data_IF_241570533160
#
_entry.id   IF_241570533160
#
_cell.length_a   1.000
_cell.length_b   1.000
_cell.length_c   1.000
_cell.angle_alpha   90.00
_cell.angle_beta   90.00
_cell.angle_gamma   90.00
#
_symmetry.space_group_name_H-M   'P 1'
#
loop_
_entity.id
_entity.type
_entity.pdbx_description
1 polymer ?
#
# COMPACT_ATOMS: atom_id res chain seq x y z
N UNK A 1 -9.70 53.60 0.73
CA UNK A 1 -10.04 52.65 1.94
C UNK A 1 -10.09 51.24 0.42
N UNK A 2 -8.95 50.26 0.62
CA UNK A 2 -8.96 48.54 0.35
C UNK A 2 -8.04 48.19 0.74
N UNK A 3 -8.29 47.49 2.07
CA UNK A 3 -7.55 46.88 2.80
C UNK A 3 -7.05 45.76 1.72
N UNK A 4 -5.97 45.98 1.73
CA UNK A 4 -5.15 44.60 1.71
C UNK A 4 -4.89 43.42 2.76
N UNK A 5 -6.09 42.65 2.65
CA UNK A 5 -5.98 41.32 3.78
C UNK A 5 -5.02 40.42 2.94
N UNK A 6 -3.88 40.96 4.19
CA UNK A 6 -2.29 40.09 3.79
C UNK A 6 -2.75 39.03 4.49
N UNK A 7 -3.37 37.74 3.48
CA UNK A 7 -3.61 36.41 3.86
C UNK A 7 -1.82 36.02 3.99
N UNK A 8 -0.92 36.51 3.93
CA UNK A 8 0.60 35.87 4.76
C UNK A 8 0.66 36.16 6.16
N UNK A 9 0.02 37.26 6.46
CA UNK A 9 0.13 37.50 8.07
C UNK A 9 -0.78 36.66 9.13
N UNK A 10 -2.23 36.26 8.64
CA UNK A 10 -2.96 35.31 8.75
C UNK A 10 -2.40 33.98 9.19
N UNK A 11 -1.95 33.63 8.48
CA UNK A 11 -1.54 32.31 7.99
C UNK A 11 -0.08 31.86 9.09
N UNK A 12 1.05 33.11 8.91
CA UNK A 12 1.97 33.16 9.86
C UNK A 12 1.16 32.90 10.84
N UNK A 13 0.79 33.73 11.59
CA UNK A 13 -0.07 33.57 13.47
C UNK A 13 -0.78 32.34 13.14
N UNK A 14 -1.70 31.77 12.40
CA UNK A 14 -1.94 30.55 12.79
C UNK A 14 -0.74 29.53 12.64
N UNK A 15 0.39 29.62 11.96
CA UNK A 15 1.73 28.78 12.05
C UNK A 15 2.15 28.66 13.40
N UNK A 16 2.27 29.65 13.90
CA UNK A 16 3.20 30.28 15.46
C UNK A 16 1.99 29.78 16.36
N UNK A 17 0.79 29.92 16.32
CA UNK A 17 -0.48 29.85 17.36
C UNK A 17 -0.65 28.43 17.32
N UNK A 18 -0.39 27.21 16.12
CA UNK A 18 -0.31 25.84 15.90
C UNK A 18 1.35 25.36 16.85
N UNK A 19 2.67 25.97 16.24
CA UNK A 19 3.70 25.72 16.89
C UNK A 19 3.56 26.04 18.86
N UNK A 20 3.03 26.46 18.80
CA UNK A 20 2.97 27.55 20.72
C UNK A 20 2.13 26.04 21.32
N UNK A 21 0.67 25.85 20.63
CA UNK A 21 0.05 24.82 21.09
C UNK A 21 1.02 23.80 21.23
N UNK A 22 1.56 23.19 20.24
CA UNK A 22 2.16 21.77 20.18
C UNK A 22 3.48 21.60 21.29
N UNK A 23 3.81 23.24 21.94
CA UNK A 23 5.22 22.84 22.77
C UNK A 23 4.70 23.64 23.79
N UNK A 24 2.73 24.22 24.01
CA UNK A 24 1.90 23.49 25.51
C UNK A 24 2.08 22.52 25.85
N UNK A 25 1.27 21.66 24.83
CA UNK A 25 1.16 20.12 24.94
C UNK A 25 2.20 19.01 25.29
N UNK A 26 3.41 19.41 24.83
CA UNK A 26 4.78 18.71 25.04
C UNK A 26 5.06 19.60 26.76
N UNK A 27 5.15 20.28 27.21
CA UNK A 27 5.46 21.04 28.02
C UNK A 27 4.63 20.59 29.50
N UNK A 28 3.33 20.29 29.07
CA UNK A 28 1.81 19.92 30.00
C UNK A 28 2.09 18.60 30.22
N UNK A 29 2.88 17.57 29.56
CA UNK A 29 2.48 16.15 29.72
C UNK A 29 4.42 16.37 30.35
N UNK A 30 5.49 16.72 30.28
CA UNK A 30 6.69 16.55 30.93
C UNK A 30 6.68 17.33 32.10
N UNK A 31 5.96 18.40 32.33
CA UNK A 31 5.63 18.71 33.74
C UNK A 31 4.59 17.66 34.60
N UNK A 32 3.36 17.11 33.93
CA UNK A 32 3.23 16.39 35.12
C UNK A 32 3.56 14.81 35.47
N UNK A 33 4.53 14.21 34.18
CA UNK A 33 5.15 12.93 34.28
C UNK A 33 6.25 13.72 35.40
N UNK A 34 6.72 14.89 35.99
CA UNK A 34 7.60 15.34 37.19
C UNK A 34 6.62 15.18 38.27
N UNK A 35 5.24 15.09 38.06
CA UNK A 35 4.52 15.30 39.41
C UNK A 35 4.33 13.81 39.65
N UNK A 36 4.18 12.53 38.44
CA UNK A 36 4.11 11.34 38.82
C UNK A 36 5.09 10.54 39.68
N UNK A 37 5.73 11.04 39.52
CA UNK A 37 7.16 10.66 39.63
C UNK A 37 7.02 10.76 41.53
N UNK A 38 6.09 11.66 41.98
CA UNK A 38 5.54 11.37 43.48
C UNK A 38 4.45 11.14 43.85
N UNK A 39 3.71 10.74 43.04
CA UNK A 39 2.16 9.78 43.47
C UNK A 39 2.47 8.62 42.34
N UNK A 40 2.47 7.04 42.76
CA UNK A 40 2.30 6.18 41.55
C UNK A 40 0.58 5.69 41.38
N UNK A 41 -0.32 6.25 40.58
CA UNK A 41 -1.29 5.43 40.32
C UNK A 41 -1.40 5.45 38.88
N UNK A 42 -1.89 4.07 38.32
CA UNK A 42 -2.23 3.52 36.74
C UNK A 42 -3.06 4.09 36.01
N UNK A 43 -3.68 5.07 36.40
CA UNK A 43 -5.16 5.73 35.57
C UNK A 43 -4.83 6.37 34.66
N UNK A 44 -3.63 7.67 35.19
CA UNK A 44 -3.24 8.62 34.35
C UNK A 44 -2.08 8.30 32.77
N UNK A 45 -1.75 6.55 32.69
CA UNK A 45 -1.33 6.30 31.42
C UNK A 45 -1.76 6.14 30.34
N UNK A 46 -3.41 5.88 30.61
CA UNK A 46 -4.22 5.32 29.49
C UNK A 46 -4.77 7.00 28.56
N UNK A 47 -4.93 7.88 29.13
CA UNK A 47 -5.12 8.96 28.71
C UNK A 47 -4.08 9.78 27.61
N UNK A 48 -2.86 9.89 28.15
CA UNK A 48 -2.02 10.49 27.77
C UNK A 48 -0.85 10.59 26.79
N UNK A 49 -0.59 9.12 26.22
CA UNK A 49 -0.13 8.07 25.20
C UNK A 49 -1.13 8.86 23.87
N UNK A 50 -2.09 8.46 24.21
CA UNK A 50 -3.10 8.90 23.00
C UNK A 50 -2.90 10.20 22.85
N UNK A 51 -2.96 11.07 24.17
CA UNK A 51 -3.01 12.95 23.17
C UNK A 51 -2.00 13.63 22.57
N UNK A 52 -0.59 13.00 23.00
CA UNK A 52 0.59 13.75 22.21
C UNK A 52 0.04 12.61 20.89
N UNK A 53 -0.15 11.82 20.51
CA UNK A 53 -0.29 10.80 19.47
C UNK A 53 -0.88 10.91 18.57
N UNK A 54 -2.26 11.14 18.96
CA UNK A 54 -3.39 12.37 18.63
C UNK A 54 -3.01 13.14 18.02
N UNK A 55 -2.35 14.20 18.66
CA UNK A 55 -1.92 16.03 18.11
C UNK A 55 -1.08 15.56 16.92
N UNK A 56 0.11 15.00 17.47
CA UNK A 56 1.29 14.40 16.24
C UNK A 56 0.66 13.69 14.78
N UNK A 57 0.03 12.87 15.26
CA UNK A 57 -0.73 12.58 14.13
C UNK A 57 -1.89 13.02 13.20
N UNK A 58 -2.64 14.63 13.76
CA UNK A 58 -3.56 14.81 13.43
C UNK A 58 -2.86 16.41 12.97
N UNK A 59 -1.92 16.44 13.58
CA UNK A 59 -1.77 18.32 13.14
C UNK A 59 0.07 18.55 13.14
N UNK A 60 0.77 16.98 13.02
CA UNK A 60 2.38 16.97 13.28
C UNK A 60 3.27 17.36 13.99
N UNK A 61 4.88 17.28 13.93
CA UNK A 61 5.80 17.91 14.58
C UNK A 61 5.68 19.79 15.22
N UNK A 62 6.01 20.05 16.10
CA UNK A 62 6.70 21.08 16.05
C UNK A 62 7.97 21.54 15.54
N UNK A 63 8.71 20.54 14.96
CA UNK A 63 9.76 21.02 14.18
C UNK A 63 9.17 20.98 12.51
N UNK A 64 8.26 20.46 12.10
CA UNK A 64 6.96 20.63 10.70
C UNK A 64 6.80 21.94 10.81
N UNK A 65 5.76 22.20 11.55
CA UNK A 65 5.50 23.67 11.76
C UNK A 65 6.63 25.12 11.91
N UNK A 66 7.87 24.70 12.21
CA UNK A 66 9.08 25.64 12.68
C UNK A 66 9.63 25.66 11.13
N UNK A 67 9.58 24.31 10.46
CA UNK A 67 10.22 24.56 9.29
C UNK A 67 9.49 24.75 8.23
N UNK A 68 7.88 25.45 7.81
CA UNK A 68 7.15 25.67 7.10
C UNK A 68 7.25 26.98 7.19
N UNK A 69 7.27 27.53 8.82
CA UNK A 69 8.06 29.14 8.88
C UNK A 69 8.96 29.66 7.96
N UNK A 70 9.99 29.17 8.04
CA UNK A 70 11.22 28.97 7.53
C UNK A 70 11.13 29.11 6.00
N UNK A 71 10.02 28.21 5.12
CA UNK A 71 9.47 28.33 4.05
C UNK A 71 9.06 29.44 3.62
N UNK A 72 8.49 30.05 4.40
CA UNK A 72 7.14 30.79 3.92
C UNK A 72 7.86 32.37 4.04
N UNK A 73 9.21 32.60 5.02
CA UNK A 73 10.18 33.97 4.42
C UNK A 73 11.18 33.91 3.11
N UNK A 74 11.00 32.97 2.23
CA UNK A 74 11.51 32.65 1.06
C UNK A 74 10.83 33.14 0.11
N UNK A 75 10.89 34.41 -0.42
CA UNK A 75 10.44 35.11 -1.99
C UNK A 75 10.80 34.44 -2.89
N UNK A 76 9.83 34.04 -4.27
CA UNK A 76 10.47 33.84 -5.30
C UNK A 76 11.76 34.34 -6.05
N UNK A 77 12.56 33.83 -6.48
CA UNK A 77 13.70 35.01 -7.53
C UNK A 77 12.67 34.78 -8.82
N UNK A 78 13.00 36.00 -9.91
CA UNK A 78 12.48 36.03 -11.05
C UNK A 78 13.38 35.29 -12.21
N UNK A 79 13.03 34.55 -13.16
CA UNK A 79 13.81 33.65 -13.92
C UNK A 79 13.52 35.08 -15.25
N UNK A 80 15.07 35.27 -15.80
CA UNK A 80 14.78 36.53 -16.70
C UNK A 80 15.51 35.41 -17.99
N UNK A 81 14.82 35.22 -19.01
CA UNK A 81 14.84 34.94 -20.44
C UNK A 81 16.05 35.46 -20.72
N UNK A 82 17.20 34.93 -21.29
CA UNK A 82 17.58 35.50 -22.44
C UNK A 82 18.63 34.09 -23.77
N UNK A 83 18.68 34.11 -24.93
CA UNK A 83 18.66 32.95 -25.34
C UNK A 83 19.79 33.26 -26.32
N UNK A 84 20.52 32.24 -27.47
CA UNK A 84 20.97 32.24 -28.40
C UNK A 84 22.22 31.49 -28.22
N UNK A 85 22.11 30.39 -29.85
CA UNK A 85 23.17 29.94 -30.88
C UNK A 85 24.40 29.80 -31.12
N UNK A 86 24.91 28.54 -31.50
CA UNK A 86 25.79 28.72 -32.17
C UNK A 86 27.44 27.91 -31.76
N UNK A 87 27.67 26.32 -32.80
CA UNK A 87 28.97 25.76 -33.37
C UNK A 87 30.05 25.56 -32.74
N UNK A 88 30.15 24.03 -33.28
CA UNK A 88 31.05 23.37 -33.33
C UNK A 88 33.04 23.46 -33.38
N UNK A 89 33.29 23.23 -32.55
CA UNK A 89 35.02 21.65 -33.28
C UNK A 89 36.00 21.62 -32.37
N UNK A 90 36.03 20.34 -32.19
CA UNK A 90 37.47 19.32 -32.03
C UNK A 90 38.10 19.26 -31.03
N UNK A 91 38.22 17.83 -30.64
CA UNK A 91 38.80 16.97 -29.66
C UNK A 91 40.33 17.21 -30.15
N UNK A 92 41.73 16.77 -29.19
CA UNK A 92 41.69 15.21 -29.13
C UNK A 92 41.84 14.93 -27.60
N UNK A 93 42.03 13.58 -27.39
CA UNK A 93 42.11 12.23 -26.56
C UNK A 93 43.13 12.73 -25.04
N UNK A 94 42.23 11.89 -24.49
CA UNK A 94 43.34 11.17 -23.24
C UNK A 94 42.53 9.84 -23.23
N UNK A 95 43.31 8.67 -23.29
CA UNK A 95 43.34 7.56 -22.72
C UNK A 95 42.03 6.93 -21.37
N UNK A 96 41.07 6.13 -21.15
CA UNK A 96 40.78 5.80 -19.84
C UNK A 96 40.36 4.22 -20.37
N UNK A 97 40.78 3.36 -19.44
CA UNK A 97 40.57 1.84 -19.78
C UNK A 97 38.36 1.76 -19.51
N UNK A 98 38.29 0.82 -20.95
CA UNK A 98 37.44 -0.02 -21.02
C UNK A 98 36.87 -0.38 -19.94
N UNK A 99 35.98 -0.01 -19.14
CA UNK A 99 34.75 -1.07 -18.48
C UNK A 99 33.51 -0.70 -19.37
N UNK A 100 33.60 -1.54 -19.91
CA UNK A 100 32.21 -2.05 -20.28
C UNK A 100 31.45 -2.41 -19.70
N UNK A 101 30.19 -1.95 -19.23
CA UNK A 101 29.64 -2.58 -17.53
C UNK A 101 28.99 -4.06 -18.31
N UNK A 102 29.46 -5.31 -17.82
CA UNK A 102 28.93 -6.46 -17.49
C UNK A 102 27.53 -6.10 -17.21
N UNK A 103 26.55 -6.03 -18.23
CA UNK A 103 24.84 -6.80 -18.46
C UNK A 103 24.19 -7.55 -17.15
N UNK A 104 23.91 -6.50 -16.35
CA UNK A 104 22.82 -7.32 -15.54
C UNK A 104 21.47 -7.15 -15.42
N UNK A 105 21.40 -6.21 -16.34
CA UNK A 105 19.62 -6.00 -16.46
C UNK A 105 19.06 -7.46 -17.39
N UNK A 106 19.70 -8.31 -18.06
CA UNK A 106 19.45 -8.89 -18.73
C UNK A 106 18.67 -10.70 -18.21
N UNK A 107 19.67 -10.83 -17.25
CA UNK A 107 18.93 -12.10 -16.34
C UNK A 107 17.37 -12.10 -15.56
N UNK A 108 16.66 -11.23 -15.14
CA UNK A 108 15.42 -11.11 -14.43
C UNK A 108 14.64 -10.60 -15.64
N UNK A 109 15.14 -10.07 -16.98
CA UNK A 109 13.92 -9.47 -17.97
C UNK A 109 14.00 -11.04 -19.06
N UNK A 110 14.72 -11.67 -18.77
CA UNK A 110 15.09 -13.04 -19.58
C UNK A 110 13.59 -13.81 -18.93
N UNK A 111 13.98 -14.02 -17.86
CA UNK A 111 13.00 -15.04 -17.21
C UNK A 111 11.39 -14.26 -17.23
N UNK A 112 11.58 -13.16 -17.43
CA UNK A 112 10.29 -12.44 -17.63
C UNK A 112 9.43 -12.63 -19.10
N UNK A 113 10.69 -12.57 -19.95
CA UNK A 113 10.45 -12.46 -21.21
C UNK A 113 10.00 -13.99 -22.02
N UNK A 114 10.42 -15.24 -21.07
CA UNK A 114 10.14 -16.56 -20.97
C UNK A 114 9.24 -16.94 -20.67
N UNK A 115 8.63 -16.10 -19.49
CA UNK A 115 7.54 -16.66 -18.82
C UNK A 115 6.36 -16.27 -19.70
N UNK A 116 6.51 -14.58 -20.22
CA UNK A 116 5.34 -13.92 -21.01
C UNK A 116 5.43 -15.21 -22.67
N UNK A 117 6.42 -15.35 -23.31
CA UNK A 117 6.61 -16.46 -23.95
C UNK A 117 5.60 -17.66 -23.75
N UNK A 118 6.22 -18.47 -22.46
CA UNK A 118 5.18 -19.43 -22.45
C UNK A 118 3.64 -19.15 -21.86
N UNK A 119 3.48 -17.98 -21.49
CA UNK A 119 1.98 -17.78 -21.26
C UNK A 119 1.07 -17.41 -22.63
N UNK A 120 1.55 -16.81 -23.34
CA UNK A 120 1.52 -16.20 -24.59
C UNK A 120 1.13 -17.70 -25.44
N UNK A 121 1.81 -18.37 -25.39
CA UNK A 121 1.79 -20.19 -26.09
C UNK A 121 0.91 -20.92 -25.04
N UNK A 122 0.42 -21.01 -24.30
CA UNK A 122 -0.75 -21.38 -23.50
C UNK A 122 -0.05 -22.36 -22.61
N UNK A 123 1.55 -22.74 -22.85
CA UNK A 123 2.48 -23.46 -22.06
C UNK A 123 2.56 -23.28 -20.49
N UNK A 124 1.92 -22.02 -19.89
CA UNK A 124 2.12 -22.01 -18.40
C UNK A 124 1.07 -21.33 -18.19
N UNK A 125 0.21 -20.89 -17.27
CA UNK A 125 -0.67 -20.12 -16.48
C UNK A 125 -0.27 -18.70 -16.26
N UNK A 126 -0.99 -17.85 -16.53
CA UNK A 126 -1.05 -16.37 -15.97
C UNK A 126 -0.11 -16.59 -14.22
N UNK A 127 0.68 -15.76 -13.71
CA UNK A 127 0.86 -15.73 -12.03
C UNK A 127 -0.05 -15.84 -11.44
N UNK A 128 -1.20 -14.59 -11.73
CA UNK A 128 -2.15 -13.82 -11.04
C UNK A 128 -3.77 -13.61 -11.50
N UNK A 129 -4.69 -14.15 -10.77
CA UNK A 129 -5.79 -12.82 -10.71
C UNK A 129 -5.75 -12.15 -10.24
N UNK A 130 -5.68 -11.26 -9.87
CA UNK A 130 -5.65 -9.50 -8.91
C UNK A 130 -7.12 -9.19 -9.34
N UNK A 131 -8.00 -9.19 -8.24
CA UNK A 131 -8.89 -8.36 -8.27
C UNK A 131 -9.62 -7.24 -6.75
N UNK A 132 -10.30 -6.23 -7.34
CA UNK A 132 -11.17 -5.23 -6.45
C UNK A 132 -12.25 -5.35 -6.31
N UNK A 133 -12.94 -4.19 -6.00
CA UNK A 133 -14.25 -3.42 -6.04
C UNK A 133 -14.09 -2.55 -5.46
N UNK A 134 -14.97 -1.31 -6.63
CA UNK A 134 -15.43 0.24 -5.82
C UNK A 134 -17.18 -0.01 -6.13
N UNK A 135 -17.77 0.93 -5.90
CA UNK A 135 -18.88 2.07 -6.79
C UNK A 135 -18.13 3.13 -7.15
N UNK A 136 -18.72 3.51 -8.11
CA UNK A 136 -18.68 4.50 -8.69
C UNK A 136 -18.71 6.25 -7.53
N UNK A 137 -17.54 6.65 -7.60
CA UNK A 137 -17.57 7.65 -6.72
C UNK A 137 -16.37 8.96 -7.55
N UNK A 138 -17.42 10.27 -8.15
CA UNK A 138 -16.61 11.07 -9.13
C UNK A 138 -15.35 11.66 -8.26
N UNK A 139 -14.80 11.39 -6.90
CA UNK A 139 -13.55 11.96 -5.97
C UNK A 139 -12.82 10.92 -6.11
N UNK A 140 -12.98 9.33 -7.17
CA UNK A 140 -12.46 8.25 -7.17
C UNK A 140 -11.58 8.65 -7.96
N UNK A 141 -12.83 8.75 -9.18
CA UNK A 141 -12.50 8.49 -10.97
C UNK A 141 -10.94 8.61 -11.26
N UNK A 142 -9.92 9.50 -10.59
CA UNK A 142 -8.78 9.69 -11.29
C UNK A 142 -7.85 8.44 -10.95
N UNK A 143 -8.22 8.28 -9.30
CA UNK A 143 -7.79 6.66 -8.83
C UNK A 143 -7.45 5.80 -9.57
N UNK A 144 -9.27 5.21 -9.74
CA UNK A 144 -10.15 4.10 -10.41
C UNK A 144 -9.41 4.00 -11.81
N UNK A 145 -8.78 4.73 -12.18
CA UNK A 145 -9.06 5.07 -13.68
C UNK A 145 -7.19 4.62 -13.70
N UNK A 146 -6.51 5.27 -12.89
CA UNK A 146 -4.61 5.33 -13.22
C UNK A 146 -4.70 4.03 -12.59
N UNK A 147 -5.39 3.13 -11.62
CA UNK A 147 -5.57 1.07 -11.14
C UNK A 147 -5.78 0.54 -12.02
N UNK A 148 -6.84 0.59 -13.40
CA UNK A 148 -7.40 0.16 -14.83
C UNK A 148 -6.28 0.64 -15.45
N UNK A 149 -5.84 1.33 -15.54
CA UNK A 149 -4.49 1.85 -16.24
C UNK A 149 -3.04 0.58 -16.03
N UNK A 150 -2.93 1.13 -14.60
CA UNK A 150 -1.73 0.65 -14.62
C UNK A 150 -1.74 -0.99 -14.22
N UNK A 151 -3.07 -1.71 -13.68
CA UNK A 151 -3.06 -3.32 -13.77
C UNK A 151 -2.68 -3.87 -14.94
N UNK A 152 -3.56 -2.72 -16.18
CA UNK A 152 -3.54 -3.48 -17.80
C UNK A 152 -2.16 -3.93 -17.65
N UNK A 153 -1.11 -2.53 -17.38
CA UNK A 153 0.28 -2.97 -17.99
C UNK A 153 1.05 -4.27 -17.40
N UNK A 154 0.12 -5.19 -16.58
CA UNK A 154 1.11 -6.36 -15.74
C UNK A 154 0.28 -7.57 -16.79
N UNK A 155 -0.44 -7.05 -17.91
CA UNK A 155 -0.26 -8.41 -18.88
C UNK A 155 0.74 -8.96 -19.62
N UNK A 156 0.88 -9.92 -19.79
CA UNK A 156 0.12 -11.30 -19.84
C UNK A 156 0.10 -12.05 -18.46
N UNK A 157 0.94 -11.49 -17.40
CA UNK A 157 1.06 -12.45 -16.18
C UNK A 157 0.24 -12.39 -14.80
N UNK A 158 -0.84 -11.21 -15.45
CA UNK A 158 -1.80 -10.89 -14.16
C UNK A 158 -2.88 -10.39 -14.95
N UNK A 159 -3.81 -10.82 -14.71
CA UNK A 159 -5.56 -11.05 -15.17
C UNK A 159 -6.45 -10.03 -14.26
N UNK A 160 -6.36 -8.86 -14.87
CA UNK A 160 -7.11 -8.11 -13.34
C UNK A 160 -8.57 -7.80 -13.71
N UNK A 161 -9.25 -8.10 -12.55
CA UNK A 161 -10.80 -8.07 -12.29
C UNK A 161 -11.42 -6.73 -11.34
N UNK A 162 -12.58 -6.37 -12.17
CA UNK A 162 -13.18 -5.69 -10.72
C UNK A 162 -14.39 -6.19 -10.95
N UNK A 163 -14.91 -6.09 -9.17
CA UNK A 163 -16.14 -6.74 -8.70
C UNK A 163 -17.41 -5.34 -9.03
N UNK A 164 -18.12 -5.20 -9.36
CA UNK A 164 -18.99 -3.93 -9.71
C UNK A 164 -20.68 -4.98 -10.08
N UNK A 165 -21.97 -3.93 -9.65
CA UNK A 165 -23.13 -4.32 -9.68
C UNK A 165 -23.45 -2.68 -10.75
N UNK A 166 -22.72 -1.76 -10.70
CA UNK A 166 -22.60 -0.50 -11.54
C UNK A 166 -22.48 -0.27 -12.53
N UNK A 167 -23.31 -0.33 -13.63
CA UNK A 167 -23.21 -0.07 -15.53
C UNK A 167 -22.00 1.29 -15.87
N UNK A 168 -21.89 2.31 -15.24
CA UNK A 168 -20.78 2.90 -15.29
C UNK A 168 -19.71 2.61 -14.99
N UNK A 169 -19.54 1.72 -13.94
CA UNK A 169 -17.79 1.07 -13.34
C UNK A 169 -17.52 -0.25 -14.89
N UNK A 170 -18.50 -1.38 -15.09
CA UNK A 170 -18.81 -2.11 -15.85
C UNK A 170 -18.15 -1.40 -17.44
N UNK A 171 -18.88 -0.18 -17.60
CA UNK A 171 -18.29 0.65 -18.83
C UNK A 171 -16.76 0.96 -18.97
N UNK A 172 -16.27 1.87 -17.74
CA UNK A 172 -15.13 1.89 -17.32
C UNK A 172 -14.17 0.71 -18.02
N UNK A 173 -14.45 0.01 -17.03
CA UNK A 173 -13.46 -1.29 -16.95
C UNK A 173 -13.45 -1.98 -18.47
N UNK A 174 -14.76 -2.39 -19.31
CA UNK A 174 -14.47 -2.71 -20.69
C UNK A 174 -13.84 -1.77 -21.92
N UNK A 175 -13.80 -0.59 -21.62
CA UNK A 175 -12.87 0.32 -21.94
C UNK A 175 -11.82 0.06 -21.57
N UNK A 176 -11.37 -0.04 -20.57
CA UNK A 176 -9.55 -0.25 -20.09
C UNK A 176 -9.81 -1.84 -20.68
N UNK A 177 -10.62 -2.44 -21.05
CA UNK A 177 -10.43 -3.91 -21.48
C UNK A 177 -9.81 -4.99 -20.33
N UNK A 178 -10.48 -4.59 -18.73
CA UNK A 178 -10.13 -5.27 -17.49
C UNK A 178 -11.42 -6.13 -17.69
N UNK A 179 -11.84 -7.04 -16.73
CA UNK A 179 -12.82 -8.02 -17.03
C UNK A 179 -13.81 -7.20 -15.90
N UNK A 180 -14.80 -6.85 -16.11
CA UNK A 180 -16.12 -6.77 -15.21
C UNK A 180 -16.63 -7.70 -14.17
N UNK A 181 -17.38 -7.85 -13.09
CA UNK A 181 -18.07 -9.09 -12.43
C UNK A 181 -18.57 -8.49 -11.56
N UNK A 182 -20.09 -9.54 -11.86
CA UNK A 182 -21.24 -8.96 -10.63
C UNK A 182 -20.66 -9.56 -9.35
N UNK A 183 -21.12 -8.74 -8.29
CA UNK A 183 -21.00 -9.21 -6.80
C UNK A 183 -22.29 -10.16 -6.51
N UNK A 184 -21.65 -11.14 -6.12
CA UNK A 184 -22.79 -12.78 -5.93
C UNK A 184 -22.74 -12.74 -4.61
N UNK A 185 -22.05 -11.84 -3.36
CA UNK A 185 -22.55 -11.83 -2.07
C UNK A 185 -22.42 -10.54 -1.68
N UNK A 186 -23.25 -10.10 -0.68
CA UNK A 186 -23.16 -8.83 -0.68
C UNK A 186 -23.24 -8.87 1.47
N UNK A 187 -22.88 -8.26 2.40
CA UNK A 187 -23.57 -8.00 3.31
C UNK A 187 -23.21 -5.94 3.70
N UNK A 188 -23.75 -6.17 5.13
CA UNK A 188 -23.46 -4.63 6.09
C UNK A 188 -23.67 -3.27 4.88
N UNK A 189 -25.11 -3.74 4.14
CA UNK A 189 -25.61 -2.98 3.00
C UNK A 189 -25.15 -2.64 1.89
N UNK A 190 -24.94 -3.69 1.36
CA UNK A 190 -24.85 -4.00 0.27
C UNK A 190 -22.49 -4.28 -0.25
N UNK A 191 -22.04 -3.98 0.37
CA UNK A 191 -20.37 -4.42 0.87
C UNK A 191 -20.34 -5.62 0.30
N UNK A 192 -19.04 -5.94 -0.53
CA UNK A 192 -18.92 -7.10 -0.75
C UNK A 192 -18.27 -7.98 -0.10
N UNK A 193 -18.85 -8.98 0.13
CA UNK A 193 -17.94 -10.51 1.16
C UNK A 193 -16.67 -10.90 0.24
N UNK A 194 -15.95 -10.86 1.00
CA UNK A 194 -14.45 -11.34 0.59
C UNK A 194 -14.37 -12.70 0.11
N UNK A 195 -14.87 -13.79 1.10
CA UNK A 195 -14.18 -14.98 0.76
C UNK A 195 -15.40 -15.39 -0.86
N UNK A 196 -16.25 -15.07 -0.85
CA UNK A 196 -16.93 -14.91 -2.36
C UNK A 196 -16.37 -14.69 -3.85
N UNK A 197 -15.47 -13.15 -3.40
CA UNK A 197 -14.83 -12.57 -4.51
C UNK A 197 -13.66 -13.91 -5.21
N UNK A 198 -13.48 -14.18 -3.85
CA UNK A 198 -11.66 -15.53 -3.88
C UNK A 198 -12.47 -16.63 -4.88
N UNK A 199 -13.82 -16.89 -4.45
CA UNK A 199 -14.79 -18.17 -4.36
C UNK A 199 -15.16 -17.97 -6.31
N UNK A 200 -15.38 -16.79 -6.96
CA UNK A 200 -16.09 -16.61 -8.01
C UNK A 200 -14.41 -16.61 -9.15
N UNK A 201 -13.18 -15.91 -8.57
CA UNK A 201 -12.68 -15.76 -9.43
C UNK A 201 -11.77 -17.13 -9.80
N UNK A 202 -11.66 -17.62 -8.42
CA UNK A 202 -11.24 -19.22 -8.62
C UNK A 202 -11.76 -20.15 -9.52
N UNK A 203 -13.46 -19.70 -9.72
CA UNK A 203 -14.11 -20.88 -10.42
C UNK A 203 -14.01 -20.56 -12.12
N UNK A 204 -13.87 -19.36 -12.26
CA UNK A 204 -13.67 -18.58 -13.50
C UNK A 204 -12.58 -18.53 -14.18
N UNK A 205 -11.26 -18.56 -13.40
CA UNK A 205 -9.75 -17.56 -13.51
C UNK A 205 -8.94 -19.23 -13.65
N UNK A 206 -7.86 -19.49 -13.97
CA UNK A 206 -6.43 -20.97 -13.49
C UNK A 206 -5.72 -20.32 -14.10
N UNK A 207 -4.90 -19.71 -12.30
CA UNK A 207 -4.26 -19.40 -12.05
C UNK A 207 -3.16 -19.67 -11.16
N UNK A 208 -1.85 -19.25 -11.11
CA UNK A 208 -1.21 -19.60 -9.89
C UNK A 208 -1.47 -19.27 -8.86
N UNK A 209 -1.87 -18.22 -8.20
CA UNK A 209 -2.37 -17.01 -7.34
C UNK A 209 -3.66 -16.12 -7.98
N UNK A 210 -4.26 -15.82 -6.16
CA UNK A 210 -5.48 -14.74 -6.43
C UNK A 210 -5.14 -13.98 -5.27
N UNK A 211 -5.65 -12.54 -5.58
CA UNK A 211 -5.24 -12.11 -4.84
C UNK A 211 -6.61 -10.65 -5.20
N UNK A 212 -7.09 -10.21 -3.33
CA UNK A 212 -7.54 -9.11 -3.39
C UNK A 212 -7.07 -8.16 -3.27
N UNK A 213 -6.85 -6.85 -3.96
CA UNK A 213 -6.36 -5.48 -3.55
C UNK A 213 -7.02 -4.56 -3.73
N UNK A 214 -6.77 -3.39 -2.24
CA UNK A 214 -7.42 -2.01 -2.74
C UNK A 214 -7.46 -1.27 -4.22
N UNK A 215 -8.71 -0.87 -4.62
CA UNK A 215 -8.75 -0.40 -5.84
C UNK A 215 -7.71 0.95 -5.96
N UNK A 216 -6.90 1.12 -4.94
CA UNK A 216 -6.51 2.80 -4.76
C UNK A 216 -4.71 2.50 -4.98
N UNK A 217 -4.35 1.25 -4.93
CA UNK A 217 -3.06 0.59 -5.22
C UNK A 217 -2.49 0.40 -6.51
N UNK A 218 -1.16 0.76 -6.34
CA UNK A 218 -1.10 0.30 -7.90
C UNK A 218 -0.05 -0.66 -7.91
N UNK A 219 0.88 -1.42 -8.95
CA UNK A 219 1.80 -2.45 -8.50
C UNK A 219 2.79 -2.06 -9.52
N UNK A 220 3.85 -2.07 -9.63
CA UNK A 220 5.16 -2.45 -10.72
C UNK A 220 5.55 -4.10 -11.25
N UNK A 221 6.44 -4.12 -12.03
CA UNK A 221 6.94 -5.50 -12.49
C UNK A 221 7.09 -6.21 -11.14
N UNK A 222 7.35 -5.93 -10.08
CA UNK A 222 8.28 -6.20 -8.92
C UNK A 222 7.24 -6.93 -8.39
N UNK A 223 5.93 -6.79 -8.36
CA UNK A 223 4.66 -7.76 -8.17
C UNK A 223 4.95 -9.36 -8.98
N UNK A 224 4.86 -9.17 -10.04
CA UNK A 224 5.42 -10.27 -11.24
C UNK A 224 6.45 -10.85 -10.96
N UNK A 225 7.55 -10.20 -10.94
CA UNK A 225 9.43 -10.98 -10.25
C UNK A 225 9.05 -11.41 -9.22
N UNK A 226 8.19 -11.03 -7.71
CA UNK A 226 8.10 -11.98 -6.42
C UNK A 226 7.46 -12.95 -6.89
N UNK A 227 6.42 -12.92 -7.07
CA UNK A 227 5.81 -14.18 -7.44
C UNK A 227 6.33 -15.84 -8.01
N UNK A 228 6.99 -14.88 -9.01
CA UNK A 228 7.32 -15.80 -10.54
C UNK A 228 8.39 -16.55 -9.78
N UNK A 229 9.33 -15.70 -8.94
CA UNK A 229 10.65 -16.46 -7.46
C UNK A 229 9.92 -17.11 -6.94
N UNK A 230 8.55 -16.98 -5.98
CA UNK A 230 8.45 -17.65 -5.10
C UNK A 230 7.83 -19.18 -5.68
N UNK A 231 7.31 -19.27 -7.16
CA UNK A 231 6.46 -20.25 -7.51
C UNK A 231 8.01 -21.55 -7.82
N UNK A 232 9.06 -20.55 -8.20
CA UNK A 232 10.08 -21.68 -8.79
C UNK A 232 11.16 -21.62 -7.68
N UNK A 233 10.82 -21.10 -6.80
CA UNK A 233 11.21 -21.81 -4.89
C UNK A 233 11.43 -23.02 -4.34
N UNK A 234 12.30 -23.98 -4.53
CA UNK A 234 11.80 -25.09 -4.06
C UNK A 234 11.69 -24.98 -2.28
N UNK A 235 11.71 -24.27 -1.63
CA UNK A 235 11.01 -23.49 -0.14
C UNK A 235 9.71 -23.33 0.46
N UNK A 236 9.11 -23.01 -1.16
CA UNK A 236 8.06 -22.34 -1.02
C UNK A 236 6.65 -24.06 -1.30
N UNK A 237 6.27 -24.39 -0.63
CA UNK A 237 4.98 -25.58 -0.74
C UNK A 237 4.10 -25.06 -1.29
N UNK A 238 3.09 -24.71 -2.19
CA UNK A 238 2.24 -24.14 -2.91
C UNK A 238 1.09 -25.37 -2.32
N UNK A 239 1.38 -26.65 -2.78
CA UNK A 239 -0.29 -27.38 -2.11
C UNK A 239 -0.40 -26.92 -0.50
N UNK A 240 0.16 -26.35 0.01
CA UNK A 240 -0.26 -25.90 1.24
C UNK A 240 -0.61 -24.50 1.65
N UNK A 241 -1.43 -24.07 2.17
CA UNK A 241 -2.31 -22.61 2.18
C UNK A 241 -0.88 -21.84 2.71
N UNK A 242 -0.90 -20.43 1.80
CA UNK A 242 0.19 -19.49 1.90
C UNK A 242 -1.07 -18.24 1.97
N UNK A 243 -0.09 -17.00 2.74
CA UNK A 243 -0.75 -16.19 3.03
C UNK A 243 0.18 -15.35 2.47
N UNK A 244 0.58 -14.50 1.37
CA UNK A 244 1.23 -13.21 0.95
C UNK A 244 0.40 -11.63 1.09
N UNK A 245 1.50 -11.37 2.07
CA UNK A 245 0.56 -9.82 2.04
C UNK A 245 2.28 -9.12 2.28
N UNK A 246 2.11 -7.52 2.65
CA UNK A 246 2.95 -6.29 2.40
C UNK A 246 2.86 -4.94 3.20
N UNK A 247 3.46 -4.04 3.39
CA UNK A 247 3.28 -2.72 3.63
C UNK A 247 3.13 -2.07 2.32
N UNK A 248 2.14 -0.67 2.25
CA UNK A 248 2.42 -0.37 1.37
C UNK A 248 2.97 0.77 1.36
N UNK A 249 3.55 1.77 0.29
CA UNK A 249 3.83 2.93 0.21
C UNK A 249 2.97 4.34 -0.23
N UNK A 250 2.33 4.87 0.97
CA UNK A 250 1.53 6.41 0.35
C UNK A 250 2.18 7.10 -0.24
N UNK A 251 1.47 7.56 -1.64
CA UNK A 251 1.93 8.67 -2.20
C UNK A 251 0.80 9.61 -2.26
N UNK A 252 1.29 10.60 -2.04
CA UNK A 252 -0.57 11.96 -2.02
C UNK A 252 -0.62 12.41 -3.61
N UNK A 253 -1.32 12.86 -4.45
CA UNK A 253 -1.87 13.49 -5.42
C UNK A 253 -0.71 12.64 -6.23
N UNK A 254 -1.26 11.83 -6.82
CA UNK A 254 -1.13 10.44 -7.80
C UNK A 254 -1.23 11.62 -8.92
N UNK A 255 -0.56 12.20 -10.29
CA UNK A 255 -1.01 12.67 -11.69
C UNK A 255 -1.34 11.24 -12.16
N UNK A 256 -1.82 11.62 -13.48
CA UNK A 256 -2.01 10.76 -14.60
C UNK A 256 -0.86 10.03 -15.11
N UNK A 257 0.21 11.47 -15.43
CA UNK A 257 1.25 10.69 -16.01
C UNK A 257 2.44 9.87 -15.09
N UNK A 258 2.41 9.91 -13.63
CA UNK A 258 3.01 9.55 -12.72
C UNK A 258 2.27 7.76 -12.34
N UNK A 259 1.53 7.47 -12.71
CA UNK A 259 0.25 6.72 -12.46
C UNK A 259 0.79 5.44 -13.55
N UNK A 260 0.78 6.04 -14.95
CA UNK A 260 0.97 5.75 -16.23
C UNK A 260 2.02 4.47 -16.15
N UNK A 261 2.77 4.36 -15.66
CA UNK A 261 4.16 3.26 -15.88
C UNK A 261 4.53 2.77 -14.91
N UNK A 262 5.60 2.26 -14.70
CA UNK A 262 5.64 1.54 -13.82
C UNK A 262 7.50 2.23 -13.65
N UNK A 263 8.01 2.81 -14.40
CA UNK A 263 9.40 3.59 -13.95
C UNK A 263 8.58 4.70 -13.04
N UNK A 264 7.66 5.92 -13.74
CA UNK A 264 6.84 6.86 -12.96
C UNK A 264 6.35 6.62 -11.41
N UNK A 265 5.96 5.57 -11.08
CA UNK A 265 5.62 4.59 -10.26
C UNK A 265 6.08 4.25 -9.47
N UNK A 266 7.36 4.01 -9.75
CA UNK A 266 8.73 3.56 -9.40
C UNK A 266 9.24 5.16 -8.44
N UNK A 267 9.48 5.87 -9.12
CA UNK A 267 10.06 7.29 -9.51
C UNK A 267 9.28 8.31 -8.00
N UNK A 268 7.81 7.95 -8.07
CA UNK A 268 7.45 9.05 -7.03
C UNK A 268 7.23 8.33 -5.78
N UNK A 269 7.42 6.88 -5.86
CA UNK A 269 7.25 5.91 -4.32
C UNK A 269 8.49 6.13 -3.89
N UNK A 270 10.09 6.40 -4.47
CA UNK A 270 11.12 6.82 -3.58
C UNK A 270 11.33 8.09 -3.14
N UNK A 271 10.88 9.47 -4.38
CA UNK A 271 11.11 10.51 -4.35
C UNK A 271 9.66 11.10 -3.10
N UNK A 272 8.50 10.83 -2.82
CA UNK A 272 8.04 11.66 -1.98
C UNK A 272 6.73 10.36 -1.48
N UNK A 273 7.07 9.01 -1.31
CA UNK A 273 6.43 8.24 -0.95
C UNK A 273 7.01 7.89 0.76
N UNK A 274 6.15 7.13 1.63
CA UNK A 274 6.32 6.89 2.72
C UNK A 274 5.92 5.47 2.68
N UNK A 275 6.36 4.65 3.24
CA UNK A 275 6.41 2.82 3.69
C UNK A 275 5.20 3.22 4.91
N UNK A 276 4.12 2.73 4.88
CA UNK A 276 3.18 2.84 5.74
C UNK A 276 3.22 1.81 6.99
N UNK A 277 2.02 2.01 8.05
CA UNK A 277 1.96 1.03 9.28
C UNK A 277 1.93 -0.29 8.85
N UNK A 278 2.65 -1.04 9.42
CA UNK A 278 2.65 -3.00 9.28
C UNK A 278 0.90 -2.71 9.70
N UNK A 279 -0.10 -2.08 10.20
CA UNK A 279 -1.06 -2.10 10.44
C UNK A 279 -2.29 -2.39 9.16
N UNK A 280 -1.19 -1.23 8.55
CA UNK A 280 -2.50 -1.45 6.88
C UNK A 280 -2.17 -2.44 5.63
N UNK A 281 -2.87 -3.56 5.45
CA UNK A 281 -2.88 -4.86 4.66
C UNK A 281 -3.81 -4.23 3.54
N UNK A 282 -3.57 -3.80 2.45
CA UNK A 282 -3.87 -3.30 1.48
C UNK A 282 -4.06 -4.67 0.34
N UNK A 283 -3.10 -5.79 0.52
CA UNK A 283 -3.48 -6.78 -0.60
C UNK A 283 -3.10 -8.24 -0.12
N UNK A 284 -3.88 -9.95 -0.29
CA UNK A 284 -3.95 -10.48 0.12
C UNK A 284 -3.64 -11.57 -1.07
N UNK A 285 -2.50 -12.14 -1.42
CA UNK A 285 -2.26 -12.74 -2.52
C UNK A 285 -1.78 -14.49 -1.91
N UNK A 286 -3.07 -15.47 -2.56
CA UNK A 286 -3.01 -16.42 -1.75
C UNK A 286 -3.05 -18.04 -2.85
N UNK A 287 -2.12 -19.15 -2.73
CA UNK A 287 -2.40 -19.79 -4.03
C UNK A 287 -3.90 -20.71 -4.09
N UNK A 288 -4.59 -21.61 -4.90
CA UNK A 288 -5.57 -21.94 -4.81
C UNK A 288 -5.88 -22.85 -3.71
N UNK A 289 -5.10 -23.59 -2.98
CA UNK A 289 -4.80 -24.62 -1.84
C UNK A 289 -5.05 -23.26 -0.19
N UNK A 290 -5.68 -22.01 -0.78
CA UNK A 290 -5.83 -21.36 0.89
C UNK A 290 -7.32 -21.38 0.99
N UNK A 291 -7.79 -22.03 2.02
CA UNK A 291 -8.80 -22.35 2.82
C UNK A 291 -9.89 -21.35 2.49
N UNK A 292 -10.43 -20.62 1.80
CA UNK A 292 -11.27 -19.34 1.79
C UNK A 292 -12.46 -19.79 2.26
N UNK A 293 -12.79 -21.07 1.83
CA UNK A 293 -14.58 -21.34 2.74
C UNK A 293 -14.46 -21.20 3.83
N UNK A 294 -12.96 -21.41 4.59
CA UNK A 294 -13.63 -21.05 6.39
C UNK A 294 -12.86 -19.73 6.65
N UNK A 295 -12.69 -18.98 6.13
CA UNK A 295 -12.88 -17.69 6.10
C UNK A 295 -14.51 -17.02 6.14
N UNK A 296 -14.76 -16.35 7.57
CA UNK A 296 -16.23 -15.67 7.83
C UNK A 296 -16.18 -14.76 7.07
N UNK A 297 -17.54 -14.16 6.62
CA UNK A 297 -18.06 -13.40 6.07
C UNK A 297 -17.84 -11.87 5.86
N UNK A 298 -16.64 -11.84 6.05
CA UNK A 298 -15.89 -10.51 6.12
C UNK A 298 -16.26 -9.62 5.01
N UNK A 299 -16.37 -8.33 5.12
CA UNK A 299 -16.40 -7.09 3.89
C UNK A 299 -15.50 -6.41 4.12
N UNK A 300 -15.05 -5.88 2.39
CA UNK A 300 -13.71 -5.04 2.41
C UNK A 300 -14.48 -3.89 2.16
N UNK A 301 -13.10 -2.98 3.09
CA UNK A 301 -13.23 -1.41 3.05
C UNK A 301 -13.70 -1.05 4.88
N UNK A 302 -13.50 -2.17 5.45
CA UNK A 302 -14.23 -2.25 6.97
C UNK A 302 -13.47 -2.30 7.89
N UNK A 303 -13.02 -2.26 8.65
CA UNK A 303 -11.67 -2.55 9.49
C UNK A 303 -11.57 -4.18 9.61
N UNK A 304 -10.59 -4.33 10.61
CA UNK A 304 -10.06 -6.21 11.26
C UNK A 304 -10.32 -6.69 10.24
N UNK A 305 -11.09 -6.78 9.19
CA UNK A 305 -10.62 -8.43 8.40
C UNK A 305 -8.84 -8.69 8.06
N UNK A 306 -8.39 -7.20 7.30
CA UNK A 306 -7.05 -7.46 7.34
C UNK A 306 -6.14 -8.24 8.56
N UNK A 307 -5.90 -7.52 9.42
CA UNK A 307 -5.21 -8.31 10.79
C UNK A 307 -5.61 -9.32 11.26
N UNK A 308 -7.00 -9.70 10.85
CA UNK A 308 -7.97 -11.00 11.42
C UNK A 308 -7.01 -12.03 10.24
N UNK A 309 -7.20 -12.08 9.41
CA UNK A 309 -7.00 -12.48 8.37
C UNK A 309 -5.33 -13.16 8.58
N UNK A 310 -4.28 -12.34 8.58
CA UNK A 310 -2.79 -12.73 9.18
C UNK A 310 -2.96 -13.15 10.57
N UNK A 311 -3.47 -12.90 11.16
CA UNK A 311 -3.53 -13.25 13.10
C UNK A 311 -3.88 -15.01 12.80
N UNK A 312 -4.70 -15.18 12.60
CA UNK A 312 -5.60 -16.35 11.76
C UNK A 312 -4.75 -17.38 11.20
N UNK A 313 -4.36 -17.04 9.90
CA UNK A 313 -3.67 -17.26 9.01
C UNK A 313 -1.84 -18.18 10.08
N UNK A 314 -1.54 -17.03 10.92
CA UNK A 314 -0.36 -17.45 11.61
C UNK A 314 -1.20 -18.49 13.14
N UNK A 315 -2.02 -18.64 13.60
CA UNK A 315 -2.63 -19.16 14.19
C UNK A 315 -2.67 -20.54 14.23
N UNK A 316 -3.41 -20.80 12.64
CA UNK A 316 -3.27 -22.02 12.42
C UNK A 316 -2.48 -22.77 11.96
N UNK A 317 -1.15 -22.19 11.55
CA UNK A 317 0.24 -22.34 11.19
C UNK A 317 0.42 -22.30 9.74
N UNK A 318 -0.38 -21.54 8.54
CA UNK A 318 -0.17 -21.42 7.23
C UNK A 318 1.16 -20.61 7.34
N UNK A 319 1.67 -20.78 6.20
CA UNK A 319 2.79 -20.30 5.61
C UNK A 319 2.39 -18.35 5.00
N UNK A 320 2.42 -17.65 6.08
CA UNK A 320 2.61 -16.35 6.11
C UNK A 320 3.67 -15.45 5.85
N UNK A 321 3.88 -14.93 4.60
CA UNK A 321 4.71 -14.08 4.24
C UNK A 321 4.85 -12.77 4.13
N UNK A 322 5.81 -12.27 4.37
CA UNK A 322 5.86 -10.47 4.39
C UNK A 322 6.31 -10.23 2.78
N UNK A 323 6.12 -9.78 1.77
CA UNK A 323 6.37 -9.16 0.54
C UNK A 323 6.84 -7.97 0.46
N UNK A 324 6.70 -7.02 1.55
CA UNK A 324 6.80 -5.77 1.85
C UNK A 324 8.48 -5.25 0.95
N UNK A 325 9.93 -6.09 1.32
CA UNK A 325 11.02 -6.12 0.78
C UNK A 325 10.89 -6.25 -0.53
N UNK A 326 10.05 -7.01 -1.43
CA UNK A 326 10.23 -7.49 -2.90
C UNK A 326 8.76 -7.01 -3.83
N UNK A 327 7.78 -6.52 -3.23
CA UNK A 327 6.44 -5.89 -3.71
C UNK A 327 6.69 -4.55 -3.58
N UNK A 328 6.54 -3.80 -5.00
CA UNK A 328 6.26 -1.99 -4.73
C UNK A 328 4.62 -2.12 -5.20
N UNK A 329 3.70 -1.89 -3.37
CA UNK A 329 2.48 -1.61 -3.57
C UNK A 329 2.59 0.17 -2.96
N UNK A 330 2.01 1.08 -3.94
CA UNK A 330 1.81 2.28 -4.00
C UNK A 330 0.37 2.38 -3.55
N UNK A 331 0.09 3.05 -2.42
CA UNK A 331 -1.13 3.72 -2.12
C UNK A 331 -1.32 5.38 -2.60
N UNK A 332 -2.24 5.42 -3.74
CA UNK A 332 -2.73 6.97 -4.12
C UNK A 332 -3.97 7.35 -3.08
N UNK A 333 -2.63 8.30 -2.37
CA UNK A 333 -3.35 8.97 -0.86
C UNK A 333 -4.12 10.03 -1.23
N UNK A 334 -5.43 9.87 -1.56
CA UNK A 334 -6.47 11.21 -1.48
C UNK A 334 -6.55 12.03 -0.36
N UNK A 335 -7.61 13.40 -0.69
CA UNK A 335 -7.59 14.04 0.78
C UNK A 335 -8.54 13.48 1.67
N UNK A 336 -9.29 12.09 1.18
CA UNK A 336 -9.87 11.05 2.42
C UNK A 336 -9.41 10.92 3.54
N UNK A 337 -7.63 10.67 2.94
CA UNK A 337 -6.60 10.42 4.06
C UNK A 337 -6.73 9.00 3.97
N UNK A 338 -6.02 8.58 5.20
CA UNK A 338 -5.34 7.05 4.89
C UNK A 338 -5.98 5.72 5.46
N UNK A 339 -6.98 6.42 6.96
CA UNK A 339 -8.04 5.89 7.23
C UNK A 339 -9.29 5.95 7.18
N UNK A 340 -9.94 6.23 5.37
CA UNK A 340 -11.37 6.57 5.40
C UNK A 340 -12.10 5.54 5.62
N UNK A 341 -11.86 4.46 5.95
CA UNK A 341 -13.11 3.17 6.16
C UNK A 341 -13.17 3.22 7.41
N UNK A 342 -12.59 4.02 8.49
CA UNK A 342 -13.05 3.87 9.75
C UNK A 342 -14.46 4.96 10.04
N UNK A 343 -14.40 6.32 8.65
CA UNK A 343 -15.83 7.06 8.32
C UNK A 343 -16.80 6.38 7.95
N UNK A 344 -16.47 5.61 7.32
CA UNK A 344 -17.80 4.61 6.84
C UNK A 344 -19.21 3.90 7.55
N UNK A 345 -20.02 4.13 7.18
CA UNK A 345 -20.99 2.78 7.66
C UNK A 345 -21.05 1.85 8.51
N UNK A 346 -21.48 0.47 8.67
CA UNK A 346 -21.20 -0.16 9.49
C UNK A 346 -19.33 -0.34 9.75
N UNK A 347 -18.32 0.77 9.58
CA UNK A 347 -17.15 0.72 10.28
C UNK A 347 -16.63 -0.40 11.09
N UNK A 348 -17.51 -1.23 12.03
CA UNK A 348 -17.39 -2.35 12.91
C UNK A 348 -17.84 -3.61 12.38
N UNK A 349 -18.54 -3.47 11.17
CA UNK A 349 -19.10 -4.80 10.52
C UNK A 349 -18.34 -5.94 11.14
N UNK A 350 -17.21 -6.38 10.73
CA UNK A 350 -16.33 -7.61 10.58
C UNK A 350 -15.68 -7.48 11.62
N UNK A 351 -15.15 -6.50 12.73
CA UNK A 351 -14.78 -6.32 14.35
C UNK A 351 -15.90 -7.06 15.12
N UNK A 352 -17.63 -6.68 14.54
CA UNK A 352 -18.42 -7.19 15.91
C UNK A 352 -18.78 -8.95 15.57
N UNK A 353 -18.68 -8.98 14.14
CA UNK A 353 -18.48 -10.33 13.07
C UNK A 353 -17.27 -11.30 13.99
N UNK A 354 -16.60 -10.77 13.98
CA UNK A 354 -15.02 -11.66 14.63
C UNK A 354 -15.06 -11.78 16.18
N UNK A 355 -15.76 -10.65 16.74
CA UNK A 355 -15.72 -11.01 18.32
C UNK A 355 -16.60 -12.16 18.86
N UNK A 356 -17.96 -12.20 17.97
CA UNK A 356 -18.78 -12.95 18.11
C UNK A 356 -18.31 -14.74 17.91
N UNK A 357 -17.99 -14.88 16.71
CA UNK A 357 -17.33 -15.87 16.39
C UNK A 357 -15.92 -16.52 17.43
N UNK A 358 -15.27 -15.85 17.76
CA UNK A 358 -13.90 -16.16 17.93
C UNK A 358 -13.72 -15.25 19.67
N UNK A 359 -14.65 -14.49 20.28
CA UNK A 359 -14.23 -14.40 21.38
C UNK A 359 -13.31 -12.95 22.10
N UNK A 360 -12.43 -13.18 21.42
CA UNK A 360 -10.84 -12.73 21.45
C UNK A 360 -10.09 -12.79 20.50
N UNK A 361 -9.84 -11.55 19.78
CA UNK A 361 -8.57 -11.62 18.72
C UNK A 361 -7.43 -10.61 19.09
N UNK A 362 -6.60 -11.76 18.67
CA UNK A 362 -5.30 -10.66 19.07
C UNK A 362 -4.55 -10.15 17.77
N UNK A 363 -5.51 -9.00 17.42
CA UNK A 363 -5.39 -8.19 16.10
C UNK A 363 -3.58 -7.65 15.85
N UNK A 364 -2.82 -7.38 17.16
CA UNK A 364 -1.61 -7.47 17.22
C UNK A 364 -1.09 -8.04 16.70
N UNK A 365 -1.11 -9.56 16.86
CA UNK A 365 -0.36 -10.47 16.22
C UNK A 365 -0.57 -10.64 15.03
N UNK A 366 -1.16 -10.13 14.32
CA UNK A 366 -2.06 -10.08 12.56
C UNK A 366 -1.20 -8.48 11.83
N UNK A 367 0.12 -8.29 12.61
CA UNK A 367 1.24 -7.20 11.90
C UNK A 367 1.62 -7.47 11.01
N UNK A 368 2.59 -6.48 9.76
CA UNK A 368 3.09 -7.10 8.90
C UNK A 368 4.47 -7.34 10.00
N UNK A 369 5.26 -6.78 10.96
CA UNK A 369 6.29 -6.61 11.73
C UNK A 369 5.97 -8.04 12.81
N UNK A 370 4.98 -8.81 13.02
CA UNK A 370 4.96 -9.83 13.18
C UNK A 370 4.56 -11.23 12.30
N UNK A 371 5.40 -11.37 11.03
CA UNK A 371 5.67 -12.12 10.34
C UNK A 371 6.96 -12.66 10.69
N UNK A 372 6.83 -14.18 10.65
CA UNK A 372 8.58 -14.45 10.73
C UNK A 372 9.27 -14.28 9.37
N UNK A 373 8.30 -15.31 7.90
CA UNK A 373 8.82 -14.92 7.01
C UNK A 373 8.49 -13.83 6.02
N UNK A 374 9.76 -13.47 5.55
CA UNK A 374 10.01 -12.31 4.92
C UNK A 374 10.72 -12.50 3.65
N UNK A 375 10.70 -11.60 2.15
CA UNK A 375 11.05 -11.99 1.08
C UNK A 375 11.84 -11.03 1.30
N UNK A 376 13.34 -11.08 0.47
CA UNK A 376 14.06 -10.37 -0.31
C UNK A 376 15.31 -10.54 -1.31
N UNK A 377 15.56 -9.46 -1.76
CA UNK A 377 16.66 -9.47 -2.46
C UNK A 377 18.02 -9.27 -1.89
N UNK A 378 18.94 -10.31 -1.92
CA UNK A 378 20.16 -10.25 -1.16
C UNK A 378 20.98 -10.70 -2.26
N UNK A 379 22.37 -9.51 -2.78
CA UNK A 379 23.31 -9.95 -3.90
C UNK A 379 22.24 -10.49 -4.84
N UNK A 380 20.96 -9.58 -5.28
CA UNK A 380 20.60 -9.70 -6.66
C UNK A 380 19.86 -11.43 -6.38
N UNK A 381 20.09 -12.12 -5.37
CA UNK A 381 19.63 -13.33 -5.13
C UNK A 381 18.04 -13.14 -4.39
N UNK A 382 16.44 -13.47 -5.41
CA UNK A 382 15.43 -13.91 -4.41
C UNK A 382 15.38 -14.95 -3.19
N UNK A 383 14.77 -14.90 -1.95
CA UNK A 383 15.31 -15.17 -0.84
C UNK A 383 14.00 -15.40 0.25
N UNK A 384 13.35 -16.21 0.59
CA UNK A 384 12.52 -15.81 1.72
C UNK A 384 13.27 -16.29 2.79
N UNK A 385 13.38 -15.32 3.61
CA UNK A 385 14.53 -15.47 4.81
C UNK A 385 13.20 -15.51 5.95
N UNK A 386 13.70 -16.06 7.47
CA UNK A 386 13.24 -15.78 8.87
C UNK A 386 13.45 -15.11 9.23
N UNK A 387 12.82 -14.02 10.48
CA UNK A 387 13.14 -13.34 11.31
C UNK A 387 12.39 -13.57 12.96
N UNK A 388 13.23 -13.48 13.71
CA UNK A 388 12.58 -13.41 15.22
C UNK A 388 11.70 -11.92 15.16
N UNK A 389 10.55 -12.61 15.72
CA UNK A 389 9.52 -11.86 16.18
C UNK A 389 9.13 -11.56 17.64
N UNK A 390 8.58 -10.37 18.36
CA UNK A 390 8.51 -9.78 19.67
C UNK A 390 7.92 -10.82 19.98
N UNK A 391 7.43 -11.17 21.50
CA UNK A 391 7.18 -12.26 22.22
C UNK A 391 5.31 -11.42 22.25
N UNK A 392 5.11 -10.07 22.02
CA UNK A 392 3.62 -9.70 21.39
C UNK A 392 2.92 -10.11 20.47
N UNK A 393 3.96 -10.86 19.51
CA UNK A 393 3.73 -11.70 18.22
C UNK A 393 3.21 -13.03 18.26
N UNK A 394 3.43 -13.34 19.84
CA UNK A 394 3.02 -14.43 19.98
C UNK A 394 1.42 -15.50 19.80
N UNK A 395 1.02 -15.72 18.85
CA UNK A 395 -0.46 -16.38 18.70
C UNK A 395 -1.10 -17.57 19.51
#
# INVERSE_FOLDING_TARGET
MSACNDKSSVWRILLLILASLSVYFYLYSNTFDGLRAIRGNSVYKVVEGDLQSVWHNQFGSVSYYLKLLEETDKAPEVLVLNGTNHAALNAPSTTALETTPLILENVDNTLLEMFKFRILSNSTLPLLTLFTSWNANPEKNLVHNLTLINWRLLHPYVIPVVFTNESSVINECNQAGVTALPLSAVAADGIPVLKYMYRDVMNLFNTSFYAFSNGDILFTETLIHTLAQIINSTTEDLSKPILIVGQRTNVENVTLDEGSDWANVTCISKSRGKLFTGWAEDFFITPPSFPWKEVPEVVIGRRAYDNWLVYNSRKVKYNVIDATKTILAVHQTTQAGNFEGHGHSNKDYNHNLLVKIYKSIKYNAGVIECLERFTQYESKQFQVKTRKVHKACNV
#
